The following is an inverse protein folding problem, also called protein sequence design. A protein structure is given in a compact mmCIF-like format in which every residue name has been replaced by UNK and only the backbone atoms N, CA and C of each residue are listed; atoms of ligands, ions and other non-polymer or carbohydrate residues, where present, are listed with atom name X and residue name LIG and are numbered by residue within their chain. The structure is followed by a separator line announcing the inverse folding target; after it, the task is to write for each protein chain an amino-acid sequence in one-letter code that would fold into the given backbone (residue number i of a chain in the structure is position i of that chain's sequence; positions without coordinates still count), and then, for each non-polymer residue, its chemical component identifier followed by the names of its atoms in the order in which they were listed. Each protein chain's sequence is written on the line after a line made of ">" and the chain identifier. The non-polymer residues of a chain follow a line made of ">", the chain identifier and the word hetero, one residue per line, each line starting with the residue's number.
data_IF_593808460669
#
_entry.id   IF_593808460669
#
_cell.length_a   1.000
_cell.length_b   1.000
_cell.length_c   1.000
_cell.angle_alpha   90.00
_cell.angle_beta   90.00
_cell.angle_gamma   90.00
#
_symmetry.space_group_name_H-M   'P 1'
#
loop_
_entity.id
_entity.type
_entity.pdbx_description
1 polymer ?
#
# COMPACT_ATOMS: atom_id res chain seq x y z
N UNK A 1 -3.25 22.76 3.05
CA UNK A 1 -3.63 24.08 2.67
C UNK A 1 -4.80 25.20 3.70
N UNK A 2 -4.71 26.00 2.75
CA UNK A 2 -4.85 27.28 3.64
C UNK A 2 -6.71 27.35 3.26
N UNK A 3 -7.59 28.09 4.25
CA UNK A 3 -8.70 27.43 4.75
C UNK A 3 -9.81 27.83 3.43
N UNK A 4 -9.10 29.07 2.88
CA UNK A 4 -10.20 29.38 2.05
C UNK A 4 -9.59 28.76 0.49
N UNK A 5 -8.72 27.66 0.52
CA UNK A 5 -8.82 27.20 -0.37
C UNK A 5 -9.33 25.22 -0.15
N UNK A 6 -9.42 25.32 0.94
CA UNK A 6 -10.27 23.87 1.51
C UNK A 6 -11.70 24.64 0.82
N UNK A 7 -12.09 25.76 1.16
CA UNK A 7 -13.69 26.04 1.20
C UNK A 7 -13.76 25.83 -0.67
N UNK A 8 -12.83 26.45 -1.21
CA UNK A 8 -13.38 25.95 -2.82
C UNK A 8 -13.29 25.07 -2.79
N UNK A 9 -11.98 24.17 -2.66
CA UNK A 9 -12.35 22.74 -2.95
C UNK A 9 -13.65 22.16 -2.86
N UNK A 10 -14.20 22.27 -1.59
CA UNK A 10 -15.33 21.43 -0.75
C UNK A 10 -16.59 21.73 -2.27
N UNK A 11 -16.42 23.19 -2.64
CA UNK A 11 -17.32 23.79 -3.57
C UNK A 11 -17.84 23.12 -4.91
N UNK A 12 -16.60 23.27 -5.31
CA UNK A 12 -16.33 22.28 -6.14
C UNK A 12 -16.46 21.10 -6.43
N UNK A 13 -16.12 20.22 -5.51
CA UNK A 13 -15.68 18.89 -5.45
C UNK A 13 -16.99 17.99 -4.76
N UNK A 14 -17.90 18.92 -4.21
CA UNK A 14 -19.15 18.57 -3.80
C UNK A 14 -18.50 17.53 -2.19
N UNK A 15 -17.53 17.62 -1.94
CA UNK A 15 -16.96 16.35 -1.15
C UNK A 15 -15.71 17.08 -0.47
N UNK A 16 -15.56 16.97 1.17
CA UNK A 16 -14.56 17.30 1.89
C UNK A 16 -13.15 17.15 1.51
N UNK A 17 -11.79 17.71 1.29
CA UNK A 17 -10.38 17.36 0.58
C UNK A 17 -9.93 15.74 1.48
N UNK A 18 -10.33 15.55 3.14
CA UNK A 18 -10.08 14.84 3.79
C UNK A 18 -10.99 13.09 3.47
N UNK A 19 -12.20 13.50 2.84
CA UNK A 19 -12.77 12.04 3.00
C UNK A 19 -12.36 11.52 1.43
N UNK A 20 -11.80 12.62 0.42
CA UNK A 20 -11.10 12.03 -0.82
C UNK A 20 -9.92 11.38 -0.24
N UNK A 21 -8.94 12.10 0.93
CA UNK A 21 -7.95 11.38 0.87
C UNK A 21 -8.07 10.21 1.56
N UNK A 22 -9.35 9.97 2.33
CA UNK A 22 -9.33 8.47 3.17
C UNK A 22 -9.57 7.54 1.64
N UNK A 23 -10.87 7.91 1.21
CA UNK A 23 -10.88 6.90 0.33
C UNK A 23 -9.89 6.58 -0.72
N UNK A 24 -9.05 7.79 -1.20
CA UNK A 24 -7.65 7.38 -2.16
C UNK A 24 -6.80 5.95 -0.93
N UNK A 25 -6.54 6.51 0.29
CA UNK A 25 -6.07 5.69 1.19
C UNK A 25 -6.81 4.01 1.10
N UNK A 26 -7.70 4.31 1.04
CA UNK A 26 -8.52 3.20 1.26
C UNK A 26 -8.27 1.65 -0.23
N UNK A 27 -7.97 2.52 -1.05
CA UNK A 27 -8.43 2.11 -2.28
C UNK A 27 -6.76 1.42 -2.26
N UNK A 28 -5.74 2.07 -1.96
CA UNK A 28 -4.33 1.86 -1.89
C UNK A 28 -4.52 0.54 -0.66
N UNK A 29 -4.62 0.46 0.41
CA UNK A 29 -4.61 -0.24 1.38
C UNK A 29 -5.23 -1.56 1.03
N UNK A 30 -6.35 -1.66 0.15
CA UNK A 30 -6.78 -3.00 -0.69
C UNK A 30 -5.91 -3.64 -1.75
N UNK A 31 -5.34 -2.62 -2.67
CA UNK A 31 -4.09 -3.12 -3.95
C UNK A 31 -2.75 -3.14 -3.21
N UNK A 32 -2.36 -2.66 -1.53
CA UNK A 32 -1.14 -3.28 -0.94
C UNK A 32 -2.03 -5.15 -0.18
N UNK A 33 -2.86 -5.30 0.26
CA UNK A 33 -3.54 -6.35 0.30
C UNK A 33 -2.57 -7.56 -0.64
N UNK A 34 -3.79 -7.01 -1.74
CA UNK A 34 -3.62 -8.12 -2.79
C UNK A 34 -2.37 -8.41 -3.88
N UNK A 35 -1.17 -7.30 -3.38
CA UNK A 35 0.01 -7.16 -3.92
C UNK A 35 0.88 -8.36 -2.76
N UNK A 36 0.57 -7.99 -1.59
CA UNK A 36 1.10 -8.76 -0.50
C UNK A 36 1.07 -10.06 -0.31
N UNK A 37 -0.38 -10.84 -1.00
CA UNK A 37 -1.11 -11.73 -1.03
C UNK A 37 -0.27 -12.85 -2.80
N UNK A 38 -0.09 -11.49 -3.61
CA UNK A 38 0.81 -12.32 -4.47
C UNK A 38 1.70 -11.82 -4.34
N UNK A 39 2.94 -11.21 -3.06
CA UNK A 39 4.08 -12.07 -3.02
C UNK A 39 4.21 -13.53 -2.31
N UNK A 40 3.29 -13.54 -1.39
CA UNK A 40 3.40 -14.56 -0.76
C UNK A 40 2.95 -16.02 -1.37
N UNK A 41 2.15 -16.09 -2.56
CA UNK A 41 1.64 -16.52 -3.42
C UNK A 41 3.03 -17.09 -4.29
N UNK A 42 3.66 -16.07 -4.99
CA UNK A 42 5.06 -16.33 -5.82
C UNK A 42 5.80 -17.07 -4.75
N UNK A 43 6.34 -16.61 -3.43
CA UNK A 43 7.52 -17.22 -2.72
C UNK A 43 6.45 -18.73 -2.49
N UNK A 44 5.55 -18.92 -2.15
CA UNK A 44 5.28 -20.21 -1.74
C UNK A 44 5.36 -21.37 -3.51
N UNK A 45 5.23 -20.37 -4.26
CA UNK A 45 5.25 -21.24 -5.84
C UNK A 45 6.63 -21.69 -5.98
N UNK A 46 7.27 -20.88 -5.62
CA UNK A 46 8.88 -20.84 -5.46
C UNK A 46 9.50 -21.86 -4.82
N UNK A 47 8.98 -22.27 -3.54
CA UNK A 47 9.34 -23.19 -2.54
C UNK A 47 8.40 -24.59 -3.52
N UNK A 48 7.60 -24.76 -4.04
CA UNK A 48 6.83 -25.42 -4.59
C UNK A 48 7.09 -26.16 -5.36
N UNK A 49 7.75 -25.53 -6.52
CA UNK A 49 8.19 -25.56 -7.74
C UNK A 49 9.39 -25.78 -8.12
N UNK A 50 10.74 -25.43 -7.37
CA UNK A 50 12.06 -25.52 -7.01
C UNK A 50 12.15 -25.67 -5.93
N UNK A 51 13.04 -27.04 -6.24
CA UNK A 51 13.48 -27.92 -4.71
C UNK A 51 14.67 -27.81 -3.82
N UNK A 52 13.45 -26.96 -2.78
CA UNK A 52 14.52 -26.21 -1.72
C UNK A 52 15.31 -25.28 -1.90
N UNK A 53 15.39 -24.59 -2.66
CA UNK A 53 16.54 -23.41 -3.36
C UNK A 53 16.17 -22.08 -2.17
N UNK A 54 14.44 -21.90 -2.07
CA UNK A 54 14.36 -20.60 -1.62
C UNK A 54 14.63 -20.73 -0.28
N UNK A 55 15.96 -20.54 0.32
CA UNK A 55 16.15 -20.00 1.55
C UNK A 55 14.70 -19.21 2.47
N UNK A 56 14.73 -19.57 3.57
CA UNK A 56 13.92 -19.08 4.22
C UNK A 56 14.60 -17.63 4.71
N UNK A 57 15.80 -17.27 4.42
CA UNK A 57 16.39 -16.19 4.32
C UNK A 57 15.85 -15.10 3.29
N UNK A 58 15.58 -15.89 2.26
CA UNK A 58 15.04 -15.37 0.79
C UNK A 58 13.72 -14.30 1.14
N UNK A 59 12.80 -15.72 1.65
CA UNK A 59 11.49 -15.41 2.40
C UNK A 59 11.48 -14.16 3.23
N UNK A 60 12.42 -14.25 4.44
CA UNK A 60 12.65 -13.31 5.25
C UNK A 60 13.14 -11.99 4.54
N UNK A 61 14.00 -12.00 3.70
CA UNK A 61 14.23 -10.62 2.83
C UNK A 61 12.83 -10.11 2.06
N UNK A 62 12.36 -10.89 1.32
CA UNK A 62 11.19 -10.98 0.45
C UNK A 62 10.29 -9.91 1.50
N UNK A 63 9.72 -10.42 2.56
CA UNK A 63 8.58 -9.60 3.56
C UNK A 63 9.06 -8.40 3.88
N UNK A 64 11.15 -8.08 4.34
CA UNK A 64 11.44 -7.25 4.65
C UNK A 64 11.07 -5.81 3.50
N UNK A 65 11.08 -6.59 2.45
CA UNK A 65 11.69 -5.46 1.26
C UNK A 65 9.54 -5.14 1.03
N UNK A 66 8.66 -5.71 1.06
CA UNK A 66 7.63 -5.39 1.07
C UNK A 66 7.16 -4.63 2.29
N UNK A 67 7.71 -4.89 3.54
CA UNK A 67 7.43 -4.29 4.48
C UNK A 67 8.16 -2.44 4.42
N UNK A 68 9.25 -2.20 4.04
CA UNK A 68 9.47 -0.98 3.36
C UNK A 68 8.87 -0.53 2.69
N UNK A 69 8.28 -0.78 1.72
CA UNK A 69 7.67 -0.26 0.62
C UNK A 69 6.02 0.20 1.15
N UNK A 70 5.40 -0.78 1.83
CA UNK A 70 4.43 -0.47 2.17
C UNK A 70 4.20 0.55 3.40
N UNK A 71 5.90 0.58 4.21
CA UNK A 71 5.84 1.74 5.14
C UNK A 71 6.40 3.20 4.16
N UNK A 72 6.82 3.17 3.25
CA UNK A 72 7.03 4.30 2.45
C UNK A 72 6.01 5.33 1.76
N UNK A 73 5.02 3.81 1.16
CA UNK A 73 4.03 4.30 1.04
C UNK A 73 2.94 5.08 1.64
N UNK A 74 2.54 4.24 2.78
CA UNK A 74 1.64 4.41 3.70
C UNK A 74 1.75 6.03 4.29
N UNK A 75 3.58 6.14 4.07
CA UNK A 75 3.63 7.55 4.96
C UNK A 75 3.29 8.73 3.74
N UNK A 76 3.58 8.72 2.05
CA UNK A 76 2.87 9.18 0.86
C UNK A 76 1.41 9.70 1.33
N UNK A 77 0.70 8.40 1.76
CA UNK A 77 -0.76 8.33 1.73
C UNK A 77 -1.44 8.95 2.69
N UNK A 78 -0.70 9.34 4.38
CA UNK A 78 -1.30 9.79 5.38
C UNK A 78 -1.61 11.38 4.98
N UNK A 79 -2.81 11.88 5.47
CA UNK A 79 -3.11 12.83 4.53
C UNK A 79 -2.61 13.89 6.14
N UNK A 80 -1.76 14.82 5.38
CA UNK A 80 -1.26 15.64 6.17
C UNK A 80 -2.18 16.48 7.18
#
# INVERSE_FOLDING_TARGET
>A
MNETQAGQFAVWAGVDAQTLALAIASVVAVLYILWLTWVGMSQYRAWANNDKEASLLDVTWTFIRAAVVVMIVGFFIRPA
#
